data_IF_787279802353
#
_entry.id   IF_787279802353
#
_cell.length_a   1.000
_cell.length_b   1.000
_cell.length_c   1.000
_cell.angle_alpha   90.00
_cell.angle_beta   90.00
_cell.angle_gamma   90.00
#
_symmetry.space_group_name_H-M   'P 1'
#
loop_
_entity.id
_entity.type
_entity.pdbx_description
1 polymer ?
#
# COMPACT_ATOMS: atom_id res chain seq x y z
N UNK A 1 -22.16 30.09 17.60
CA UNK A 1 -23.05 30.76 16.22
C UNK A 1 -22.68 29.49 15.29
N UNK A 2 -23.71 29.69 14.80
CA UNK A 2 -23.22 27.92 13.27
C UNK A 2 -23.00 28.78 12.98
N UNK A 3 -21.60 29.07 11.69
CA UNK A 3 -21.07 29.46 10.52
C UNK A 3 -21.88 28.30 9.31
N UNK A 4 -22.03 29.22 8.33
CA UNK A 4 -22.58 29.08 6.99
C UNK A 4 -21.18 28.39 6.08
N UNK A 5 -21.69 27.18 5.08
CA UNK A 5 -20.88 26.36 4.77
C UNK A 5 -18.82 27.19 4.16
N UNK A 6 -19.32 27.89 3.36
CA UNK A 6 -18.70 29.29 2.62
C UNK A 6 -17.95 29.78 3.72
N UNK A 7 -18.64 30.51 5.41
CA UNK A 7 -17.62 31.01 6.06
C UNK A 7 -16.28 30.25 6.52
N UNK A 8 -17.03 29.05 6.25
CA UNK A 8 -14.98 27.63 6.38
C UNK A 8 -14.81 27.71 5.79
N UNK A 9 -14.52 28.15 4.19
CA UNK A 9 -13.93 27.90 3.06
C UNK A 9 -13.03 29.54 3.09
N UNK A 10 -13.55 30.11 3.13
CA UNK A 10 -12.86 31.66 3.06
C UNK A 10 -12.35 32.47 4.24
N UNK A 11 -13.49 31.96 5.34
CA UNK A 11 -12.81 32.98 6.21
C UNK A 11 -11.39 33.71 7.37
N UNK A 12 -11.13 34.74 7.18
CA UNK A 12 -9.86 35.15 7.85
C UNK A 12 -9.25 34.27 9.12
N UNK A 13 -7.86 33.70 8.92
CA UNK A 13 -7.65 32.76 10.04
C UNK A 13 -7.11 33.81 11.34
N UNK A 14 -7.14 35.31 11.48
CA UNK A 14 -6.38 35.92 12.44
C UNK A 14 -7.82 36.65 13.18
N UNK A 15 -8.72 36.41 12.54
CA UNK A 15 -9.76 37.45 14.01
C UNK A 15 -9.93 36.87 14.87
N UNK A 16 -10.02 37.28 16.10
CA UNK A 16 -9.70 37.51 17.17
C UNK A 16 -10.78 36.29 18.39
N UNK A 17 -11.72 36.35 17.16
CA UNK A 17 -13.10 35.44 17.82
C UNK A 17 -13.90 34.45 17.07
N UNK A 18 -12.94 34.50 15.98
CA UNK A 18 -13.37 33.29 15.05
C UNK A 18 -12.25 32.13 14.13
N UNK A 19 -11.33 31.61 15.48
CA UNK A 19 -10.14 31.10 15.19
C UNK A 19 -10.56 29.56 14.59
N UNK A 20 -9.92 29.30 13.98
CA UNK A 20 -10.16 27.59 12.41
C UNK A 20 -11.05 27.05 13.20
N UNK A 21 -12.49 27.17 12.90
CA UNK A 21 -13.66 25.71 12.70
C UNK A 21 -13.16 25.27 14.09
N UNK A 22 -13.68 25.64 15.23
CA UNK A 22 -13.30 25.26 16.43
C UNK A 22 -14.12 24.14 16.71
N UNK A 23 -15.36 23.83 16.43
CA UNK A 23 -16.42 22.79 15.86
C UNK A 23 -15.60 21.59 15.47
N UNK A 24 -14.98 21.63 14.09
CA UNK A 24 -14.69 20.79 12.73
C UNK A 24 -13.39 20.30 12.84
N UNK A 25 -12.60 21.13 13.32
CA UNK A 25 -11.07 21.13 13.34
C UNK A 25 -10.99 19.77 14.15
N UNK A 26 -11.25 19.75 15.73
CA UNK A 26 -10.89 18.72 16.67
C UNK A 26 -11.36 17.58 16.18
N UNK A 27 -12.96 17.21 15.99
CA UNK A 27 -13.32 15.96 15.05
C UNK A 27 -12.82 15.50 14.04
N UNK A 28 -12.40 16.23 13.15
CA UNK A 28 -11.56 15.66 11.72
C UNK A 28 -10.03 15.74 11.92
N UNK A 29 -9.37 16.03 12.65
CA UNK A 29 -7.95 15.69 13.35
C UNK A 29 -8.37 14.19 14.15
N UNK A 30 -8.99 14.24 15.00
CA UNK A 30 -9.72 12.89 15.71
C UNK A 30 -9.86 11.64 14.88
N UNK A 31 -10.46 12.45 13.87
CA UNK A 31 -11.29 11.12 12.29
C UNK A 31 -10.14 10.65 11.61
N UNK A 32 -9.54 11.37 11.48
CA UNK A 32 -8.18 11.18 10.82
C UNK A 32 -7.02 10.71 11.60
N UNK A 33 -7.02 10.43 12.75
CA UNK A 33 -6.06 9.83 13.25
C UNK A 33 -6.86 8.44 13.70
N UNK A 34 -7.54 8.33 13.70
CA UNK A 34 -8.53 6.97 14.32
C UNK A 34 -8.57 6.44 12.71
N UNK A 35 -8.22 7.17 11.80
CA UNK A 35 -8.21 6.68 10.89
C UNK A 35 -6.44 5.70 10.01
N UNK A 36 -5.89 6.58 10.84
CA UNK A 36 -4.44 6.26 10.86
C UNK A 36 -4.09 5.25 11.47
N UNK A 37 -5.07 5.26 13.09
CA UNK A 37 -4.31 4.09 13.64
C UNK A 37 -5.31 3.03 13.36
N UNK A 38 -6.29 2.54 12.96
CA UNK A 38 -7.04 1.66 11.72
C UNK A 38 -5.94 0.81 10.51
N UNK A 39 -5.56 2.15 10.13
CA UNK A 39 -4.57 1.58 8.82
C UNK A 39 -3.50 1.03 9.34
N UNK A 40 -2.53 1.71 10.34
CA UNK A 40 -1.79 0.97 11.72
C UNK A 40 -1.91 -1.15 11.79
N UNK A 41 -3.43 -0.76 12.31
CA UNK A 41 -4.03 -2.11 12.56
C UNK A 41 -3.56 -3.05 11.75
N UNK A 42 -4.02 -2.90 10.55
CA UNK A 42 -4.58 -3.69 9.20
C UNK A 42 -3.25 -3.97 8.44
N UNK A 43 -2.20 -2.87 8.62
CA UNK A 43 -1.14 -3.15 7.96
C UNK A 43 -0.15 -4.15 9.04
N UNK A 44 -0.52 -3.87 10.23
CA UNK A 44 0.35 -4.74 11.07
C UNK A 44 -0.22 -6.61 10.95
N UNK A 45 -1.60 -6.77 10.54
CA UNK A 45 -2.72 -7.87 10.52
C UNK A 45 -2.26 -8.17 9.30
N UNK A 46 -2.14 -7.55 8.14
CA UNK A 46 -1.84 -8.11 6.69
C UNK A 46 -0.35 -8.14 6.32
N UNK A 47 0.28 -7.68 6.54
CA UNK A 47 1.66 -7.84 6.44
C UNK A 47 1.91 -9.23 7.10
N UNK A 48 1.77 -9.38 8.78
CA UNK A 48 1.70 -10.91 8.68
C UNK A 48 0.53 -11.69 8.26
N UNK A 49 -0.53 -12.04 7.38
CA UNK A 49 -0.99 -12.98 6.88
C UNK A 49 -0.26 -12.88 4.98
N UNK A 50 0.00 -12.01 4.76
CA UNK A 50 0.21 -12.03 3.71
C UNK A 50 1.95 -11.79 3.18
N UNK A 51 2.76 -11.95 4.30
CA UNK A 51 4.43 -11.86 4.60
C UNK A 51 4.64 -12.23 2.87
N UNK A 52 4.17 -14.03 1.90
CA UNK A 52 5.32 -14.25 1.49
C UNK A 52 4.59 -13.97 0.13
N UNK A 53 3.52 -13.10 -0.13
CA UNK A 53 3.21 -12.26 -1.31
C UNK A 53 3.52 -10.89 -1.09
N UNK A 54 5.08 -10.75 -1.62
CA UNK A 54 6.03 -9.63 -1.61
C UNK A 54 4.61 -7.83 -2.21
N UNK A 55 3.80 -8.59 -3.27
CA UNK A 55 3.38 -6.96 -4.20
C UNK A 55 2.05 -6.81 -3.40
N UNK A 56 1.23 -7.53 -2.14
CA UNK A 56 0.57 -7.78 -1.39
C UNK A 56 0.80 -7.01 -0.82
N UNK A 57 2.38 -7.36 -0.11
CA UNK A 57 2.46 -6.66 1.05
C UNK A 57 2.81 -5.30 0.67
N UNK A 58 3.48 -4.83 -0.08
CA UNK A 58 3.78 -3.35 -0.62
C UNK A 58 2.47 -2.85 -0.94
N UNK A 59 1.38 -3.34 -1.88
CA UNK A 59 0.02 -2.39 -1.51
C UNK A 59 -0.19 -1.91 0.17
N UNK A 60 0.27 -2.73 1.09
CA UNK A 60 -0.33 -2.22 2.49
C UNK A 60 0.50 -1.24 2.95
N UNK A 61 1.88 -1.16 2.53
CA UNK A 61 2.88 -0.40 2.59
C UNK A 61 1.98 1.09 1.97
N UNK A 62 2.02 0.94 0.74
CA UNK A 62 1.51 2.03 -0.18
C UNK A 62 0.49 2.51 0.57
N UNK A 63 -0.78 2.07 0.79
CA UNK A 63 -1.72 2.79 1.69
C UNK A 63 -1.75 3.41 3.06
N UNK A 64 -0.27 2.53 4.04
CA UNK A 64 0.02 3.43 5.26
C UNK A 64 0.64 4.86 5.23
N UNK A 65 1.52 4.21 3.80
CA UNK A 65 2.39 5.99 3.50
C UNK A 65 1.51 6.67 3.04
N UNK A 66 0.38 6.45 2.53
CA UNK A 66 -0.68 7.37 1.78
C UNK A 66 -1.64 8.16 3.22
N UNK A 67 -1.58 6.99 4.32
CA UNK A 67 -2.76 7.77 5.35
C UNK A 67 -1.75 8.55 6.04
N UNK A 68 -0.65 7.68 6.84
CA UNK A 68 0.34 9.20 6.81
C UNK A 68 0.22 10.07 6.86
N UNK A 69 1.05 10.47 5.66
CA UNK A 69 1.18 11.56 4.47
C UNK A 69 0.06 12.45 4.82
N UNK A 70 -1.76 11.91 4.62
CA UNK A 70 -2.35 12.93 4.71
C UNK A 70 -3.04 13.21 6.09
N UNK A 71 -2.63 12.24 7.40
CA UNK A 71 -2.62 12.74 8.52
C UNK A 71 -2.02 13.84 8.86
N UNK A 72 -0.49 13.67 8.62
CA UNK A 72 0.25 14.56 8.45
C UNK A 72 0.38 16.03 8.33
N UNK A 73 -0.67 16.17 6.99
CA UNK A 73 -0.65 17.25 6.58
C UNK A 73 -1.89 17.91 7.03
N UNK A 74 -3.26 16.81 7.48
CA UNK A 74 -4.41 17.70 8.37
C UNK A 74 -3.88 18.48 9.68
N UNK A 75 -3.00 17.15 10.40
CA UNK A 75 -2.28 17.81 11.78
C UNK A 75 -1.53 18.75 11.63
N UNK A 76 -0.81 19.10 10.49
CA UNK A 76 -0.16 20.59 10.35
C UNK A 76 -1.15 21.83 10.07
N UNK A 77 -1.66 21.45 9.38
CA UNK A 77 -2.90 22.17 8.95
C UNK A 77 -3.60 22.88 10.54
N UNK A 78 -4.25 21.94 11.29
CA UNK A 78 -4.95 22.58 12.43
C UNK A 78 -4.02 22.75 13.24
N UNK A 79 -2.26 22.58 13.59
CA UNK A 79 -1.75 23.33 14.56
C UNK A 79 -1.19 24.76 13.92
N UNK A 80 -0.94 24.74 12.72
CA UNK A 80 -0.83 26.06 12.35
C UNK A 80 -2.23 27.14 12.22
N UNK A 81 -2.99 26.67 12.34
CA UNK A 81 -4.53 27.19 12.08
C UNK A 81 -4.46 27.49 10.53
N UNK A 82 -4.19 27.01 9.44
CA UNK A 82 -4.01 27.36 7.95
C UNK A 82 -6.00 27.19 7.79
N UNK A 83 -6.67 27.88 6.65
CA UNK A 83 -7.57 27.78 6.18
C UNK A 83 -8.05 26.20 5.72
N UNK A 84 -9.36 26.47 6.31
CA UNK A 84 -10.20 24.89 5.51
C UNK A 84 -9.85 24.29 4.73
N UNK A 85 -10.04 25.33 3.65
CA UNK A 85 -9.55 24.47 2.23
C UNK A 85 -8.18 23.30 2.49
N UNK A 86 -7.14 23.90 2.89
CA UNK A 86 -6.17 23.16 3.16
C UNK A 86 -6.40 21.73 3.43
N UNK A 87 -6.83 21.53 4.96
CA UNK A 87 -7.11 19.98 5.17
C UNK A 87 -8.45 19.66 4.44
N UNK A 88 -9.47 20.43 4.13
CA UNK A 88 -10.38 19.47 2.61
C UNK A 88 -9.31 19.03 1.38
N UNK A 89 -8.40 19.84 0.92
CA UNK A 89 -7.70 19.44 -0.66
C UNK A 89 -6.79 18.09 0.02
N UNK A 90 -6.71 18.68 1.06
CA UNK A 90 -5.43 17.38 1.72
C UNK A 90 -6.11 15.69 1.73
N UNK A 91 -7.73 15.86 2.30
CA UNK A 91 -8.24 14.84 2.22
C UNK A 91 -8.73 14.51 0.82
N UNK A 92 -8.81 15.10 -0.19
CA UNK A 92 -9.57 14.93 -1.31
C UNK A 92 -8.16 14.44 -1.93
N UNK A 93 -7.30 14.38 -2.01
CA UNK A 93 -5.70 13.90 -2.57
C UNK A 93 -5.76 12.64 -2.14
N UNK A 94 -6.28 12.61 -0.98
CA UNK A 94 -5.74 11.55 0.04
C UNK A 94 -6.84 10.19 -0.59
N UNK A 95 -8.04 10.47 -0.72
CA UNK A 95 -9.05 9.45 -1.46
C UNK A 95 -8.69 9.37 -2.80
N UNK A 96 -8.28 10.71 -3.21
CA UNK A 96 -8.01 10.03 -4.55
C UNK A 96 -6.75 9.34 -5.24
N UNK A 97 -5.22 8.94 -4.20
CA UNK A 97 -4.64 8.71 -3.87
C UNK A 97 -4.55 6.78 -3.32
N UNK A 98 -5.62 7.42 -2.21
CA UNK A 98 -6.15 5.80 -2.35
C UNK A 98 -7.03 4.59 -3.53
N UNK A 99 -7.61 5.50 -4.14
CA UNK A 99 -8.28 4.86 -5.19
C UNK A 99 -7.34 4.64 -6.07
N UNK A 100 -6.28 5.84 -6.56
CA UNK A 100 -5.21 5.74 -7.77
C UNK A 100 -5.06 4.02 -6.93
N UNK A 101 -4.67 3.96 -6.17
CA UNK A 101 -3.07 3.05 -5.61
C UNK A 101 -3.89 1.78 -5.83
N UNK A 102 -5.09 1.78 -5.47
CA UNK A 102 -6.09 0.50 -5.25
C UNK A 102 -6.28 0.03 -6.47
N UNK A 103 -6.56 0.56 -7.75
CA UNK A 103 -7.42 0.63 -8.73
C UNK A 103 -6.16 0.72 -10.19
N UNK A 104 -5.48 1.89 -10.31
CA UNK A 104 -4.28 1.90 -11.25
C UNK A 104 -3.13 1.57 -10.72
N UNK A 105 -2.53 1.79 -10.01
CA UNK A 105 -1.02 1.12 -9.24
C UNK A 105 -0.79 0.00 -9.27
N UNK A 106 -1.29 -0.86 -8.62
CA UNK A 106 -1.48 -2.44 -7.96
C UNK A 106 -1.84 -3.23 -8.76
N UNK A 107 -3.05 -3.02 -9.48
CA UNK A 107 -3.62 -4.21 -10.64
C UNK A 107 -2.23 -4.77 -11.44
N UNK A 108 -1.62 -4.13 -12.21
CA UNK A 108 -1.03 -4.98 -13.39
C UNK A 108 0.23 -5.37 -12.42
N UNK A 109 0.48 -4.77 -11.28
CA UNK A 109 1.88 -5.72 -10.82
C UNK A 109 1.73 -7.35 -9.90
N UNK A 110 -0.03 -7.09 -9.73
CA UNK A 110 -0.53 -8.38 -8.88
C UNK A 110 -0.73 -9.24 -10.12
N UNK A 111 -1.28 -9.24 -11.32
CA UNK A 111 -1.19 -9.65 -12.49
C UNK A 111 0.38 -10.03 -12.89
N UNK A 112 1.13 -9.55 -12.98
CA UNK A 112 2.33 -10.08 -13.65
C UNK A 112 3.18 -10.90 -12.61
N UNK A 113 2.93 -10.70 -11.09
CA UNK A 113 2.84 -11.84 -9.84
C UNK A 113 2.12 -13.47 -9.96
N UNK A 114 0.78 -13.02 -10.56
CA UNK A 114 0.60 -14.12 -10.78
C UNK A 114 0.67 -15.08 -11.48
N UNK A 115 0.94 -14.57 -12.86
CA UNK A 115 1.88 -15.20 -13.70
C UNK A 115 3.03 -15.61 -13.57
N UNK A 116 3.85 -15.27 -12.81
CA UNK A 116 5.13 -15.97 -11.89
C UNK A 116 4.53 -17.11 -11.41
N UNK A 117 3.90 -16.64 -10.80
CA UNK A 117 3.20 -18.05 -9.47
C UNK A 117 2.95 -18.90 -10.19
N UNK A 118 2.13 -19.04 -11.47
CA UNK A 118 1.23 -19.70 -12.39
C UNK A 118 2.85 -20.58 -13.40
N UNK A 119 3.77 -19.90 -13.56
CA UNK A 119 4.82 -20.74 -14.33
C UNK A 119 5.89 -21.56 -13.28
N UNK A 120 6.31 -20.65 -12.01
CA UNK A 120 7.09 -21.93 -11.07
C UNK A 120 6.04 -23.21 -10.91
N UNK A 121 5.07 -22.27 -10.54
CA UNK A 121 3.84 -24.17 -10.32
C UNK A 121 3.58 -25.36 -11.49
N UNK A 122 3.85 -25.02 -13.02
CA UNK A 122 3.50 -25.54 -14.24
C UNK A 122 5.30 -26.26 -13.81
N UNK A 123 6.42 -25.26 -13.79
CA UNK A 123 7.80 -26.13 -13.83
C UNK A 123 7.58 -27.04 -12.29
N UNK A 124 7.54 -26.58 -11.35
CA UNK A 124 7.97 -28.15 -10.24
C UNK A 124 6.90 -28.84 -10.63
N UNK A 125 5.28 -28.75 -11.14
CA UNK A 125 4.93 -29.88 -11.73
C UNK A 125 5.53 -30.78 -12.81
N UNK A 126 5.63 -30.01 -13.43
CA UNK A 126 6.43 -30.83 -14.75
C UNK A 126 7.67 -31.68 -14.10
N UNK A 127 8.50 -31.59 -13.16
CA UNK A 127 9.35 -31.65 -12.61
C UNK A 127 9.35 -33.09 -11.60
N UNK A 128 7.81 -33.11 -11.25
CA UNK A 128 7.70 -33.85 -10.43
C UNK A 128 6.93 -35.27 -11.10
N UNK A 129 6.66 -34.82 -12.51
CA UNK A 129 5.86 -35.47 -13.42
C UNK A 129 6.58 -36.14 -14.22
N UNK A 130 8.21 -36.19 -14.72
CA UNK A 130 9.36 -36.41 -15.37
C UNK A 130 10.49 -36.28 -14.67
N UNK A 131 10.19 -37.15 -13.52
CA UNK A 131 11.95 -37.78 -12.59
C UNK A 131 12.43 -38.48 -13.41
N UNK A 132 12.07 -39.48 -14.11
CA UNK A 132 13.18 -39.82 -15.64
C UNK A 132 13.91 -38.77 -15.95
N UNK A 133 13.68 -37.68 -15.98
CA UNK A 133 14.26 -36.43 -17.12
C UNK A 133 15.48 -35.78 -16.13
N UNK A 134 15.33 -36.05 -15.02
CA UNK A 134 16.38 -35.11 -13.55
C UNK A 134 17.14 -36.27 -13.61
N UNK A 135 17.26 -37.43 -13.51
CA UNK A 135 18.46 -38.53 -13.64
C UNK A 135 19.21 -38.38 -14.35
N UNK A 136 20.22 -38.11 -14.55
CA UNK A 136 21.43 -37.50 -15.02
C UNK A 136 22.15 -38.94 -15.43
N UNK A 137 21.61 -39.58 -16.32
CA UNK A 137 22.43 -41.38 -16.91
C UNK A 137 24.37 -40.73 -16.86
N UNK A 138 23.98 -42.22 -15.53
CA UNK A 138 25.36 -42.00 -15.26
C UNK A 138 26.12 -42.51 -16.34
N UNK A 139 27.13 -41.61 -16.92
CA UNK A 139 27.74 -41.85 -18.27
C UNK A 139 29.14 -43.27 -18.20
N UNK A 140 28.24 -44.21 -18.47
CA UNK A 140 28.71 -45.82 -18.55
C UNK A 140 30.43 -45.18 -18.94
N UNK A 141 31.15 -45.71 -17.97
CA UNK A 141 32.15 -45.55 -18.09
C UNK A 141 33.24 -46.25 -19.69
N UNK A 142 33.08 -45.66 -20.93
CA UNK A 142 33.41 -46.02 -21.77
C UNK A 142 35.42 -46.54 -21.81
N UNK A 143 35.85 -46.24 -20.89
CA UNK A 143 37.31 -47.06 -20.48
C UNK A 143 37.68 -48.69 -20.32
N UNK A 144 36.82 -48.93 -21.32
CA UNK A 144 37.72 -50.73 -21.03
C UNK A 144 38.02 -50.93 -22.76
N UNK A 145 37.91 -50.73 -23.68
CA UNK A 145 37.89 -50.61 -24.70
C UNK A 145 39.31 -49.95 -25.86
N UNK A 146 40.21 -49.63 -25.18
CA UNK A 146 41.28 -48.66 -25.57
C UNK A 146 42.67 -49.65 -25.14
N UNK A 147 42.89 -50.53 -26.08
CA UNK A 147 44.14 -51.00 -26.05
C UNK A 147 45.22 -51.73 -25.31
N UNK A 148 44.56 -53.26 -25.16
CA UNK A 148 45.04 -54.36 -25.21
C UNK A 148 45.75 -54.57 -26.71
N UNK A 149 46.63 -53.99 -27.77
CA UNK A 149 47.41 -54.23 -28.45
C UNK A 149 48.81 -53.93 -28.61
#
# INVERSE_FOLDING_TARGET
>A
MKLMPWEYLLGPPFTEFAGGFPDLALPLVIASGAFLVLQVILYNVQTRRLHRHFPLVNLQEWLLWTGLATFSVVLVSWFFRFYFIFPLTALVVGIAAYLWIRFRRFPPMIEAYNQQLRRARFYSQQKHKHPEQTIRPKRSDRTRRRRRR
#
